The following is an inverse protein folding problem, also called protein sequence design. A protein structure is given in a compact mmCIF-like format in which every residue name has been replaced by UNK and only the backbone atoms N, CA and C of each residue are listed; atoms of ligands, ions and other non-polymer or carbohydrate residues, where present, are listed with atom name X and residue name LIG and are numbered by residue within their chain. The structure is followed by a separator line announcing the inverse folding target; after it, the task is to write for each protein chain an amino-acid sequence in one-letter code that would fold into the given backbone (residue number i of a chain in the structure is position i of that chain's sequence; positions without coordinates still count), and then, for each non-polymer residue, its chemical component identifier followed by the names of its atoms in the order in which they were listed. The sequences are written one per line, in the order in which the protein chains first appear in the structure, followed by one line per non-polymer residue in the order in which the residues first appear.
data_IF_892439305949
#
_entry.id   IF_892439305949
#
_cell.length_a   1.000
_cell.length_b   1.000
_cell.length_c   1.000
_cell.angle_alpha   90.00
_cell.angle_beta   90.00
_cell.angle_gamma   90.00
#
_symmetry.space_group_name_H-M   'P 1'
#
loop_
_entity.id
_entity.type
_entity.pdbx_description
1 polymer ?
#
# COMPACT_ATOMS: atom_id res chain seq x y z
N UNK A 1 -5.11 20.42 -14.77
CA UNK A 1 -6.41 20.51 -14.22
C UNK A 1 -6.10 20.79 -12.49
N UNK A 2 -6.40 21.36 -12.32
CA UNK A 2 -6.07 21.74 -10.47
C UNK A 2 -7.23 21.19 -9.74
N UNK A 3 -6.82 20.13 -9.29
CA UNK A 3 -8.10 19.46 -7.82
C UNK A 3 -8.02 19.45 -6.29
N UNK A 4 -8.93 19.17 -5.75
CA UNK A 4 -8.28 18.91 -4.57
C UNK A 4 -8.48 17.71 -4.01
N UNK A 5 -7.35 17.84 -2.85
CA UNK A 5 -7.51 15.98 -2.88
C UNK A 5 -8.66 15.59 -1.57
N UNK A 6 -9.84 14.40 -2.02
CA UNK A 6 -10.32 14.40 -0.75
C UNK A 6 -9.86 12.76 0.17
N UNK A 7 -8.52 12.97 -0.62
CA UNK A 7 -8.10 11.46 -0.01
C UNK A 7 -6.79 11.84 -0.36
N UNK A 8 -5.69 10.87 0.60
CA UNK A 8 -4.22 10.84 0.77
C UNK A 8 -4.35 9.96 -0.10
N UNK A 9 -3.33 10.27 -1.51
CA UNK A 9 -2.65 9.45 -2.82
C UNK A 9 -1.58 9.44 -2.90
N UNK A 10 -0.88 8.15 -2.72
CA UNK A 10 0.72 7.77 -3.28
C UNK A 10 1.19 8.85 -4.19
N UNK A 11 2.44 9.59 -3.63
CA UNK A 11 2.42 10.05 -5.55
C UNK A 11 2.00 11.86 -5.97
N UNK A 12 1.06 11.81 -5.01
CA UNK A 12 0.14 13.44 -5.59
C UNK A 12 -0.03 14.20 -4.15
N UNK A 13 -0.13 13.50 -3.13
CA UNK A 13 -0.10 14.62 -1.55
C UNK A 13 -1.32 13.85 -1.28
N UNK A 14 -1.48 14.59 -0.21
CA UNK A 14 -2.20 14.37 1.37
C UNK A 14 -3.95 14.81 1.13
N UNK A 15 -4.89 14.66 1.65
CA UNK A 15 -6.22 15.17 1.89
C UNK A 15 -6.45 16.49 2.24
N UNK A 16 -7.27 17.50 1.22
CA UNK A 16 -7.09 18.91 1.49
C UNK A 16 -5.93 19.86 0.74
N UNK A 17 -5.32 18.80 -0.10
CA UNK A 17 -4.00 19.54 -0.75
C UNK A 17 -5.06 19.93 -2.23
N UNK A 18 -4.31 20.97 -2.67
CA UNK A 18 -4.67 21.54 -4.15
C UNK A 18 -3.99 20.49 -5.22
N UNK A 19 -3.62 20.25 -6.28
CA UNK A 19 -2.35 19.35 -7.45
C UNK A 19 -3.00 19.68 -8.18
N UNK A 20 -2.33 19.95 -9.67
CA UNK A 20 -2.20 19.65 -11.16
C UNK A 20 -2.02 18.72 -11.31
N UNK A 21 -3.12 17.84 -11.72
CA UNK A 21 -2.97 16.96 -12.58
C UNK A 21 -3.46 17.05 -14.25
N UNK A 22 -2.85 15.86 -15.21
CA UNK A 22 -3.69 15.98 -16.21
C UNK A 22 -4.70 15.75 -16.22
N UNK A 23 -5.90 16.34 -17.08
CA UNK A 23 -7.21 15.87 -17.44
C UNK A 23 -7.89 14.86 -17.17
N UNK A 24 -7.46 14.13 -18.47
CA UNK A 24 -7.76 12.60 -18.34
C UNK A 24 -7.48 11.93 -17.34
N UNK A 25 -7.09 12.36 -16.46
CA UNK A 25 -6.47 11.41 -15.50
C UNK A 25 -7.32 11.55 -14.34
N UNK A 26 -7.93 13.21 -14.44
CA UNK A 26 -8.69 13.97 -13.31
C UNK A 26 -10.41 13.02 -13.54
N UNK A 27 -10.80 12.90 -14.88
CA UNK A 27 -12.19 12.89 -15.10
C UNK A 27 -12.29 11.30 -15.09
N UNK A 28 -11.35 10.35 -15.16
CA UNK A 28 -11.30 8.86 -15.80
C UNK A 28 -10.88 8.24 -14.14
N UNK A 29 -10.18 8.95 -13.23
CA UNK A 29 -9.88 7.69 -12.24
C UNK A 29 -10.53 8.49 -10.95
N UNK A 30 -9.35 10.14 -11.18
CA UNK A 30 -9.90 10.85 -9.54
C UNK A 30 -11.78 10.84 -9.29
N UNK A 31 -12.37 11.64 -10.15
CA UNK A 31 -13.32 11.88 -10.06
C UNK A 31 -14.55 10.46 -9.87
N UNK A 32 -14.77 9.83 -10.96
CA UNK A 32 -15.18 8.57 -10.93
C UNK A 32 -15.22 7.49 -9.24
N UNK A 33 -13.67 8.07 -8.97
CA UNK A 33 -13.20 7.03 -7.77
C UNK A 33 -13.57 7.93 -6.67
N UNK A 34 -14.38 9.27 -6.28
CA UNK A 34 -14.54 10.22 -5.35
C UNK A 34 -12.87 10.87 -4.37
N UNK A 35 -11.75 10.99 -5.28
CA UNK A 35 -10.53 11.04 -4.75
C UNK A 35 -10.20 12.72 -4.73
N UNK A 36 -10.62 12.97 -5.49
CA UNK A 36 -10.63 14.35 -5.89
C UNK A 36 -11.91 15.59 -6.09
N UNK A 37 -11.63 16.54 -5.82
CA UNK A 37 -13.07 17.57 -6.29
C UNK A 37 -12.37 18.49 -7.06
N UNK A 38 -12.88 19.39 -8.41
CA UNK A 38 -12.71 20.17 -9.16
C UNK A 38 -12.55 21.42 -8.30
N UNK A 39 -11.80 22.68 -8.47
CA UNK A 39 -10.97 23.00 -7.74
C UNK A 39 -12.32 24.59 -8.09
N UNK A 40 -13.03 24.71 -7.92
CA UNK A 40 -13.97 25.79 -7.84
C UNK A 40 -14.94 26.42 -6.26
N UNK A 41 -14.93 27.45 -6.79
CA UNK A 41 -15.36 28.27 -5.37
C UNK A 41 -15.89 27.58 -4.44
N UNK A 42 -17.56 26.88 -5.54
CA UNK A 42 -18.51 26.05 -4.47
C UNK A 42 -17.61 24.80 -4.25
N UNK A 43 -16.66 24.44 -4.83
CA UNK A 43 -15.87 22.78 -4.38
C UNK A 43 -15.75 23.25 -3.19
N UNK A 44 -14.54 24.68 -2.83
CA UNK A 44 -13.81 24.69 -1.60
C UNK A 44 -14.97 25.10 -0.61
N UNK A 45 -15.84 25.81 -0.86
CA UNK A 45 -16.47 25.62 0.28
C UNK A 45 -17.38 24.51 0.53
N UNK A 46 -17.79 23.18 -0.20
CA UNK A 46 -18.16 22.00 0.07
C UNK A 46 -17.09 21.50 1.07
N UNK A 47 -16.00 21.50 0.89
CA UNK A 47 -14.91 20.66 0.97
C UNK A 47 -14.37 21.39 2.33
N UNK A 48 -14.89 22.49 2.78
CA UNK A 48 -14.35 23.70 4.03
C UNK A 48 -15.29 22.65 5.15
N UNK A 49 -16.61 22.63 4.83
CA UNK A 49 -18.08 21.62 5.23
C UNK A 49 -18.44 20.42 6.21
N UNK A 50 -17.24 19.63 4.80
CA UNK A 50 -17.06 18.46 5.15
C UNK A 50 -15.46 17.80 5.70
N UNK A 51 -14.48 18.74 5.48
CA UNK A 51 -13.48 18.29 5.82
C UNK A 51 -12.97 17.51 7.08
N UNK A 52 -13.87 17.20 7.90
CA UNK A 52 -13.72 16.81 9.59
C UNK A 52 -14.45 15.48 9.01
N UNK A 53 -15.40 14.98 8.44
CA UNK A 53 -15.80 13.85 8.01
C UNK A 53 -14.57 13.37 7.21
N UNK A 54 -13.78 13.76 6.11
CA UNK A 54 -12.66 13.61 5.69
C UNK A 54 -11.51 13.26 6.24
N UNK A 55 -11.60 13.62 6.92
CA UNK A 55 -10.41 13.75 8.55
C UNK A 55 -10.69 12.31 9.04
N UNK A 56 -11.77 12.63 9.38
CA UNK A 56 -12.39 11.35 10.33
C UNK A 56 -12.14 10.27 9.52
N UNK A 57 -12.31 9.79 8.34
CA UNK A 57 -12.59 9.14 7.51
C UNK A 57 -10.67 8.64 7.06
N UNK A 58 -10.06 9.41 6.60
CA UNK A 58 -8.43 9.40 6.94
C UNK A 58 -7.93 8.85 8.13
N UNK A 59 -7.97 9.25 8.98
CA UNK A 59 -7.98 8.93 10.12
C UNK A 59 -8.10 7.30 10.78
N UNK A 60 -9.06 6.88 10.33
CA UNK A 60 -9.74 5.51 10.35
C UNK A 60 -8.92 4.62 9.59
N UNK A 61 -8.72 5.36 8.22
CA UNK A 61 -8.10 4.44 7.19
C UNK A 61 -6.32 3.94 7.90
N UNK A 62 -5.89 5.51 8.32
CA UNK A 62 -4.16 4.99 9.20
C UNK A 62 -4.13 4.37 10.08
N UNK A 63 -5.71 4.66 11.27
CA UNK A 63 -5.49 3.38 12.23
C UNK A 63 -5.67 1.93 11.89
N UNK A 64 -6.57 1.92 10.47
CA UNK A 64 -6.68 0.66 10.74
C UNK A 64 -5.04 -0.57 9.73
N UNK A 65 -4.69 0.70 9.22
CA UNK A 65 -2.97 0.89 8.20
C UNK A 65 -2.19 0.55 9.29
N UNK A 66 -1.99 0.76 10.57
CA UNK A 66 -1.29 0.20 12.00
C UNK A 66 -1.65 -0.75 12.65
N UNK A 67 -2.36 -0.88 12.56
CA UNK A 67 -3.56 -2.33 13.29
C UNK A 67 -3.09 -3.33 12.44
N UNK A 68 -2.70 -3.65 11.42
CA UNK A 68 -2.87 -4.26 9.93
C UNK A 68 -1.19 -4.65 10.41
N UNK A 69 -0.17 -3.65 10.11
CA UNK A 69 1.09 -3.51 10.67
C UNK A 69 1.62 -4.28 12.08
N UNK A 70 1.14 -4.14 12.69
CA UNK A 70 1.29 -4.81 14.45
C UNK A 70 0.58 -6.21 14.08
N UNK A 71 -0.05 -6.51 13.12
CA UNK A 71 -0.47 -7.94 13.40
C UNK A 71 0.06 -8.62 12.04
N UNK A 72 0.55 -8.32 11.35
CA UNK A 72 1.52 -8.66 10.48
C UNK A 72 3.04 -8.94 10.93
N UNK A 73 3.44 -8.11 11.63
CA UNK A 73 4.56 -8.17 12.45
C UNK A 73 5.00 -9.67 13.36
N UNK A 74 3.84 -9.86 13.87
CA UNK A 74 3.63 -10.85 14.95
C UNK A 74 3.63 -12.30 13.98
N UNK A 75 3.48 -12.38 12.42
CA UNK A 75 3.47 -13.27 11.81
C UNK A 75 4.58 -13.75 11.12
N UNK A 76 5.42 -15.01 11.27
CA UNK A 76 6.58 -15.43 10.84
C UNK A 76 6.25 -15.89 9.31
N UNK A 77 6.63 -14.96 8.02
CA UNK A 77 6.75 -15.62 6.78
C UNK A 77 7.61 -16.33 7.09
N UNK A 78 7.53 -17.56 6.65
CA UNK A 78 8.40 -18.62 5.67
C UNK A 78 7.80 -19.50 4.41
N UNK A 79 8.65 -19.26 3.74
CA UNK A 79 8.03 -20.49 2.42
C UNK A 79 9.28 -21.05 2.81
N UNK A 80 8.38 -22.44 1.75
CA UNK A 80 9.19 -23.64 1.05
C UNK A 80 9.62 -23.54 0.08
N UNK A 81 10.61 -23.75 -0.82
CA UNK A 81 10.86 -23.87 -1.94
C UNK A 81 12.24 -24.60 -2.34
N UNK A 82 12.22 -25.22 -4.00
CA UNK A 82 13.62 -25.95 -3.91
C UNK A 82 14.70 -24.99 -4.50
N UNK A 83 15.78 -25.41 -4.14
CA UNK A 83 17.10 -24.86 -4.15
C UNK A 83 18.20 -25.61 -4.72
N UNK A 84 19.17 -25.06 -5.34
CA UNK A 84 20.65 -26.06 -5.78
C UNK A 84 21.50 -26.32 -4.75
N UNK A 85 22.68 -26.61 -5.21
CA UNK A 85 23.37 -26.99 -3.99
C UNK A 85 24.29 -25.52 -3.54
N UNK A 86 24.03 -24.64 -4.36
CA UNK A 86 24.78 -23.79 -3.61
C UNK A 86 23.41 -22.71 -2.76
N UNK A 87 21.80 -22.84 -2.62
CA UNK A 87 21.61 -22.46 -1.99
C UNK A 87 20.57 -21.47 -2.91
N UNK A 88 20.70 -21.06 -3.84
CA UNK A 88 19.67 -20.40 -5.18
C UNK A 88 18.66 -21.09 -4.91
N UNK A 89 17.44 -20.35 -5.13
CA UNK A 89 16.18 -21.39 -5.45
C UNK A 89 16.13 -20.93 -7.68
N UNK A 90 15.21 -21.91 -7.64
CA UNK A 90 15.32 -22.36 -9.20
C UNK A 90 14.36 -21.06 -9.66
N UNK A 91 13.04 -20.52 -8.62
CA UNK A 91 12.47 -19.42 -9.28
C UNK A 91 12.69 -18.34 -7.95
N UNK A 92 12.27 -17.02 -8.02
CA UNK A 92 12.38 -16.17 -7.25
C UNK A 92 10.85 -16.59 -6.56
N UNK A 93 11.04 -15.88 -5.26
CA UNK A 93 9.77 -15.33 -4.37
C UNK A 93 8.49 -14.10 -5.26
N UNK A 94 7.77 -14.20 -5.51
CA UNK A 94 7.16 -12.94 -6.19
C UNK A 94 6.31 -11.93 -5.51
N UNK A 95 5.62 -11.16 -5.26
CA UNK A 95 5.11 -10.73 -4.67
C UNK A 95 3.78 -11.17 -4.70
N UNK A 96 3.13 -11.83 -5.63
CA UNK A 96 1.67 -12.77 -5.67
C UNK A 96 2.13 -13.67 -4.08
N UNK A 97 3.12 -14.36 -4.58
CA UNK A 97 2.95 -16.00 -3.41
C UNK A 97 3.52 -15.11 -2.07
N UNK A 98 3.34 -14.15 -1.58
CA UNK A 98 3.78 -13.17 -0.36
C UNK A 98 2.08 -12.31 -0.07
N UNK A 99 1.64 -12.16 -1.11
CA UNK A 99 -0.04 -11.98 -0.98
C UNK A 99 -0.75 -13.13 -0.22
N UNK A 100 -0.84 -13.86 -1.09
CA UNK A 100 -1.48 -15.47 -1.36
C UNK A 100 -1.10 -15.94 0.24
N UNK A 101 0.68 -16.15 0.89
CA UNK A 101 0.40 -15.99 2.22
C UNK A 101 -0.03 -15.50 3.21
N UNK A 102 -0.48 -13.96 2.83
CA UNK A 102 -1.08 -13.05 3.95
C UNK A 102 -2.54 -13.64 3.43
N UNK A 103 -3.05 -14.08 2.79
CA UNK A 103 -4.66 -14.07 2.17
C UNK A 103 -4.97 -15.45 3.21
N UNK A 104 -4.15 -16.12 3.12
CA UNK A 104 -4.46 -17.45 3.94
C UNK A 104 -4.23 -17.17 5.36
N UNK A 105 -3.57 -16.17 5.62
CA UNK A 105 -4.14 -15.26 7.51
C UNK A 105 -5.47 -14.86 7.30
N UNK A 106 -5.76 -14.86 6.60
CA UNK A 106 -7.45 -13.62 6.37
C UNK A 106 -6.56 -12.19 6.27
N UNK A 107 -5.57 -11.70 6.53
CA UNK A 107 -5.00 -10.83 5.89
C UNK A 107 -5.02 -10.07 4.14
N UNK A 108 -5.82 -8.98 3.78
CA UNK A 108 -5.58 -8.76 2.80
C UNK A 108 -4.88 -7.31 2.31
N UNK A 109 -3.66 -7.71 1.14
CA UNK A 109 -2.71 -6.71 0.60
C UNK A 109 -2.80 -6.65 -0.30
N UNK A 110 -2.45 -5.59 -1.13
CA UNK A 110 -2.47 -5.04 -2.81
C UNK A 110 -0.95 -5.18 -3.35
N UNK A 111 -0.57 -5.38 -4.44
CA UNK A 111 1.07 -5.95 -4.66
C UNK A 111 1.49 -4.62 -4.52
N UNK A 112 0.61 -3.29 -4.86
CA UNK A 112 1.08 -1.60 -4.52
C UNK A 112 1.61 -1.53 -3.23
N UNK A 113 1.33 -2.23 -1.80
CA UNK A 113 1.85 -2.17 -0.53
C UNK A 113 2.86 -3.22 -0.37
N UNK A 114 3.20 -3.94 -0.87
CA UNK A 114 4.85 -4.47 -0.44
C UNK A 114 5.21 -4.41 -1.47
N UNK A 115 6.80 -3.92 -1.15
CA UNK A 115 8.09 -3.17 -2.12
C UNK A 115 8.88 -4.87 -1.57
N UNK A 116 9.64 -5.15 -2.60
CA UNK A 116 10.44 -5.89 -2.19
C UNK A 116 12.00 -5.65 -2.78
N UNK A 117 12.65 -5.39 -1.42
CA UNK A 117 13.68 -4.52 -1.63
C UNK A 117 14.95 -5.13 -2.57
N UNK A 118 15.11 -6.43 -2.17
CA UNK A 118 16.18 -7.62 -2.84
C UNK A 118 15.06 -8.58 -3.39
N UNK A 119 15.17 -9.27 -4.51
CA UNK A 119 14.67 -10.18 -4.98
C UNK A 119 14.94 -11.76 -4.49
N UNK A 120 14.36 -12.24 -4.06
CA UNK A 120 14.20 -13.04 -2.90
C UNK A 120 14.42 -14.31 -3.76
N UNK A 121 15.96 -14.91 -4.15
CA UNK A 121 16.26 -15.87 -4.85
C UNK A 121 17.27 -16.71 -4.08
N UNK A 122 17.44 -16.98 -3.11
CA UNK A 122 18.17 -18.20 -2.52
C UNK A 122 17.23 -17.95 -1.04
N UNK A 123 17.65 -19.45 -0.48
CA UNK A 123 17.70 -19.67 0.73
C UNK A 123 18.07 -18.41 1.96
N UNK A 124 17.81 -18.53 3.06
CA UNK A 124 17.76 -17.78 4.66
C UNK A 124 16.81 -16.53 4.46
N UNK A 125 16.90 -15.08 5.28
CA UNK A 125 16.06 -14.42 5.80
C UNK A 125 16.34 -13.24 4.69
N UNK A 126 15.22 -12.30 4.32
CA UNK A 126 14.83 -11.55 3.31
C UNK A 126 14.22 -10.49 3.78
N UNK A 127 14.32 -9.07 3.62
CA UNK A 127 13.66 -8.36 4.51
C UNK A 127 12.55 -7.56 3.51
N UNK A 128 11.34 -7.59 3.51
CA UNK A 128 10.43 -6.82 2.44
C UNK A 128 9.59 -5.64 3.44
N UNK A 129 9.27 -4.69 2.29
CA UNK A 129 8.69 -3.63 3.39
C UNK A 129 7.38 -4.04 2.59
N UNK A 130 6.17 -3.40 3.82
CA UNK A 130 4.40 -3.26 3.49
C UNK A 130 4.53 -1.96 3.82
N UNK A 131 3.84 -1.03 2.72
CA UNK A 131 3.22 -0.01 3.31
C UNK A 131 1.86 0.02 2.78
N UNK A 132 0.89 0.12 3.94
CA UNK A 132 -0.46 -0.18 3.23
C UNK A 132 -1.38 1.37 3.47
N UNK A 133 -0.35 2.53 4.18
CA UNK A 133 -1.30 3.49 3.77
C UNK A 133 0.15 4.59 3.46
N UNK A 134 0.15 5.94 3.47
CA UNK A 134 0.73 6.95 2.92
C UNK A 134 1.50 6.82 4.16
N UNK A 135 2.81 7.02 4.39
CA UNK A 135 3.43 7.35 5.44
C UNK A 135 3.62 6.10 6.50
N UNK A 136 3.06 5.22 5.89
CA UNK A 136 3.12 4.03 7.23
C UNK A 136 3.58 2.94 6.67
N UNK A 137 4.88 2.66 6.92
CA UNK A 137 5.64 1.57 6.32
C UNK A 137 6.29 1.01 7.85
N UNK A 138 6.36 -0.93 6.86
CA UNK A 138 7.26 -1.37 8.11
C UNK A 138 8.01 -2.69 7.17
N UNK A 139 9.06 -2.56 7.94
CA UNK A 139 9.89 -4.10 7.17
C UNK A 139 9.55 -5.50 7.77
N UNK A 140 9.64 -6.43 7.06
CA UNK A 140 9.15 -8.23 7.35
C UNK A 140 10.65 -8.88 6.91
N UNK A 141 10.51 -9.84 8.02
CA UNK A 141 11.77 -10.74 7.54
C UNK A 141 11.23 -12.15 6.79
N UNK A 142 11.51 -12.22 5.83
CA UNK A 142 11.02 -13.84 5.19
C UNK A 142 11.92 -14.62 5.48
N UNK A 143 11.49 -15.78 5.62
CA UNK A 143 12.50 -17.23 5.92
C UNK A 143 12.11 -18.11 4.87
N UNK A 144 13.49 -18.30 3.69
CA UNK A 144 13.57 -19.33 2.82
C UNK A 144 14.08 -20.28 3.11
N UNK A 145 12.96 -21.95 3.60
CA UNK A 145 13.71 -23.16 4.02
C UNK A 145 13.86 -23.77 2.24
N UNK A 146 14.76 -24.66 2.80
CA UNK A 146 15.13 -25.65 1.40
C UNK A 146 13.85 -26.78 1.65
N UNK A 147 13.39 -27.54 0.90
CA UNK A 147 12.37 -28.28 0.81
C UNK A 147 13.48 -29.65 0.82
#
# INVERSE_FOLDING_TARGET
MKVILTTNIKKLGKVGEQVIVKDGFARNFLFPNNMALRNTNSNLEHYEKIKDEINSKENEKKQKAIDLIEVVKKIDIKFVKEADEKDQLYGAVSKNEIINFFNDKEIKLLSDDIKIVQTIRSLGQHIIEVNPYEGITAELKVVVNKT
#
